data_IF_826919007702
#
_entry.id   IF_826919007702
#
_cell.length_a   1.000
_cell.length_b   1.000
_cell.length_c   1.000
_cell.angle_alpha   90.00
_cell.angle_beta   90.00
_cell.angle_gamma   90.00
#
_symmetry.space_group_name_H-M   'P 1'
#
loop_
_entity.id
_entity.type
_entity.pdbx_description
1 polymer ?
#
# COMPACT_ATOMS: atom_id res chain seq x y z
N UNK A 1 5.02 -11.64 22.61
CA UNK A 1 6.04 -10.21 22.42
C UNK A 1 6.51 -10.63 21.30
N UNK A 2 7.47 -11.70 21.58
CA UNK A 2 8.55 -12.35 20.21
C UNK A 2 7.12 -12.86 18.98
N UNK A 3 6.61 -13.52 19.21
CA UNK A 3 5.88 -13.60 18.42
C UNK A 3 4.84 -12.69 17.56
N UNK A 4 4.46 -11.85 18.16
CA UNK A 4 4.01 -10.31 17.15
C UNK A 4 5.26 -9.93 16.35
N UNK A 5 6.02 -9.79 17.11
CA UNK A 5 7.72 -9.47 16.32
C UNK A 5 7.85 -9.57 15.28
N UNK A 6 7.51 -11.22 15.47
CA UNK A 6 8.27 -12.08 14.46
C UNK A 6 6.98 -12.71 12.95
N UNK A 7 6.21 -12.36 14.23
CA UNK A 7 4.40 -12.30 12.46
C UNK A 7 4.73 -10.62 11.76
N UNK A 8 4.97 -9.56 12.76
CA UNK A 8 5.41 -8.37 11.46
C UNK A 8 6.56 -8.16 11.23
N UNK A 9 7.62 -8.99 11.19
CA UNK A 9 8.75 -8.86 10.71
C UNK A 9 8.23 -9.87 9.19
N UNK A 10 7.75 -11.26 9.43
CA UNK A 10 7.49 -11.98 8.45
C UNK A 10 6.33 -11.39 6.81
N UNK A 11 5.21 -10.38 7.42
CA UNK A 11 4.15 -10.06 7.18
C UNK A 11 4.70 -8.75 6.06
N UNK A 12 5.65 -8.20 6.79
CA UNK A 12 6.33 -6.76 6.26
C UNK A 12 7.29 -7.68 5.18
N UNK A 13 7.87 -8.30 5.23
CA UNK A 13 8.93 -8.84 4.45
C UNK A 13 8.35 -9.76 2.82
N UNK A 14 7.01 -10.30 3.59
CA UNK A 14 6.64 -10.96 2.25
C UNK A 14 5.81 -9.91 1.29
N UNK A 15 5.59 -8.58 2.22
CA UNK A 15 4.80 -7.07 1.34
C UNK A 15 5.96 -6.58 0.35
N UNK A 16 7.48 -6.73 0.68
CA UNK A 16 8.82 -6.22 0.50
C UNK A 16 9.03 -6.94 -0.98
N UNK A 17 8.75 -8.37 -0.87
CA UNK A 17 9.28 -9.47 -1.75
C UNK A 17 7.94 -9.25 -2.70
N UNK A 18 6.33 -9.18 -2.69
CA UNK A 18 5.66 -9.52 -3.17
C UNK A 18 5.04 -8.66 -3.62
N UNK A 19 5.19 -7.01 -3.63
CA UNK A 19 5.15 -5.45 -3.68
C UNK A 19 5.38 -5.44 -5.49
N UNK A 20 5.85 -5.82 -6.30
CA UNK A 20 6.41 -5.58 -7.59
C UNK A 20 5.33 -4.49 -8.10
N UNK A 21 5.67 -3.39 -8.41
CA UNK A 21 4.94 -2.29 -9.12
C UNK A 21 4.44 -0.94 -8.35
N UNK A 22 5.27 -0.80 -6.64
CA UNK A 22 5.45 0.74 -6.24
C UNK A 22 4.50 0.81 -5.78
N UNK A 23 4.18 2.08 -5.39
CA UNK A 23 3.40 2.93 -4.58
C UNK A 23 2.28 2.63 -4.74
N UNK A 24 1.72 2.31 -6.03
CA UNK A 24 0.07 1.66 -6.45
C UNK A 24 -0.63 0.87 -6.09
N UNK A 25 0.17 -0.41 -5.45
CA UNK A 25 0.00 -1.83 -5.31
C UNK A 25 0.25 -1.64 -3.55
N UNK A 26 0.70 -1.21 -3.47
CA UNK A 26 1.02 -1.19 -1.58
C UNK A 26 -0.18 -1.49 -0.86
N UNK A 27 -0.78 -0.41 -1.25
CA UNK A 27 -2.21 0.02 -0.20
C UNK A 27 -3.31 -1.64 -0.04
N UNK A 28 -3.13 -2.50 -1.10
CA UNK A 28 -3.84 -3.46 -1.64
C UNK A 28 -3.27 -4.97 -0.24
N UNK A 29 -1.62 -4.61 -0.60
CA UNK A 29 -0.97 -5.28 0.64
C UNK A 29 -1.16 -5.07 1.94
N UNK A 30 -0.83 -4.00 2.10
CA UNK A 30 -1.24 -3.54 3.30
C UNK A 30 -2.31 -3.62 4.33
N UNK A 31 -3.52 -3.46 3.26
CA UNK A 31 -4.90 -3.74 4.07
C UNK A 31 -5.02 -5.43 3.68
N UNK A 32 -4.05 -5.88 3.31
CA UNK A 32 -4.76 -7.35 2.99
C UNK A 32 -4.00 -7.64 4.25
N UNK A 33 -2.61 -7.46 5.00
CA UNK A 33 -1.77 -7.49 6.05
C UNK A 33 -2.91 -7.52 7.34
N UNK A 34 -3.22 -6.02 7.52
CA UNK A 34 -4.17 -5.38 8.59
C UNK A 34 -5.50 -6.09 8.68
N UNK A 35 -5.56 -6.21 7.96
CA UNK A 35 -7.15 -6.44 7.57
C UNK A 35 -7.86 -7.73 7.87
N UNK A 36 -7.27 -8.38 6.67
CA UNK A 36 -7.62 -10.29 6.15
C UNK A 36 -7.06 -10.83 7.00
N UNK A 37 -5.25 -10.83 7.08
CA UNK A 37 -4.64 -11.65 8.01
C UNK A 37 -4.73 -11.68 9.42
N UNK A 38 -4.49 -10.35 9.96
CA UNK A 38 -4.11 -10.09 11.45
C UNK A 38 -5.16 -9.85 11.86
N UNK A 39 -6.00 -9.01 11.42
CA UNK A 39 -7.36 -8.57 11.86
C UNK A 39 -6.46 -7.05 13.05
N UNK A 40 -5.63 -6.74 12.92
CA UNK A 40 -4.82 -6.01 13.91
C UNK A 40 -6.06 -4.66 13.67
N UNK A 41 -6.56 -3.62 12.38
CA UNK A 41 -6.74 -2.91 12.41
C UNK A 41 -8.11 -3.10 11.84
N UNK A 42 -9.23 -1.87 11.68
CA UNK A 42 -9.76 -2.17 10.86
C UNK A 42 -9.92 -0.81 9.40
N UNK A 43 -10.75 -1.01 8.27
CA UNK A 43 -10.20 -0.71 6.67
C UNK A 43 -10.10 1.22 7.14
N UNK A 44 -10.88 1.71 8.11
CA UNK A 44 -10.73 2.85 8.31
C UNK A 44 -9.24 3.34 8.51
N UNK A 45 -9.20 2.69 9.61
CA UNK A 45 -7.65 2.81 10.61
C UNK A 45 -6.58 1.90 9.43
N UNK A 46 -6.60 1.50 8.68
CA UNK A 46 -5.60 1.37 7.28
C UNK A 46 -5.60 2.10 6.75
N UNK A 47 -6.78 2.82 5.88
CA UNK A 47 -6.91 3.70 5.36
C UNK A 47 -5.93 5.08 5.93
N UNK A 48 -6.17 5.41 6.92
CA UNK A 48 -5.56 6.57 7.79
C UNK A 48 -3.79 6.16 7.59
N UNK A 49 -3.62 4.90 7.90
CA UNK A 49 -2.52 4.88 8.48
C UNK A 49 -1.67 5.01 6.09
N UNK A 50 -2.49 4.59 5.46
CA UNK A 50 -1.81 5.05 3.99
C UNK A 50 -1.88 6.52 3.57
N UNK A 51 -2.87 7.05 3.82
CA UNK A 51 -2.99 8.28 3.90
C UNK A 51 -1.77 9.25 4.19
N UNK A 52 -1.51 8.98 5.74
CA UNK A 52 -0.62 9.11 6.48
C UNK A 52 0.72 8.99 5.58
N UNK A 53 1.07 7.68 5.63
CA UNK A 53 2.03 7.13 4.76
C UNK A 53 2.36 7.73 2.99
N UNK A 54 1.47 8.13 2.58
CA UNK A 54 1.34 8.53 1.15
C UNK A 54 2.01 10.50 1.37
N UNK A 55 1.46 10.95 2.81
CA UNK A 55 1.79 12.51 2.59
C UNK A 55 3.23 12.55 3.32
N UNK A 56 3.53 11.62 4.09
CA UNK A 56 5.53 11.70 4.75
C UNK A 56 6.16 11.26 3.90
N UNK A 57 7.47 11.95 3.58
CA UNK A 57 8.05 12.22 2.73
C UNK A 57 8.94 11.08 2.50
N UNK A 58 8.99 10.26 1.00
CA UNK A 58 9.97 8.74 1.44
C UNK A 58 9.53 7.86 0.39
N UNK A 59 9.62 6.92 0.83
CA UNK A 59 8.77 5.76 -0.35
C UNK A 59 7.85 4.49 0.67
N UNK A 60 6.30 5.05 0.12
CA UNK A 60 5.44 4.67 0.66
C UNK A 60 5.53 3.33 1.67
N UNK A 61 6.00 2.73 0.82
CA UNK A 61 6.48 0.96 1.58
C UNK A 61 7.17 1.19 3.09
N UNK A 62 8.14 2.51 2.90
CA UNK A 62 8.79 2.53 4.09
C UNK A 62 8.18 3.23 5.18
N UNK A 63 7.46 4.21 4.30
CA UNK A 63 6.75 4.93 5.96
C UNK A 63 5.01 4.39 6.30
N UNK A 64 4.70 3.51 5.31
CA UNK A 64 3.81 2.47 6.31
C UNK A 64 3.74 1.39 6.91
N UNK A 65 5.29 0.72 6.67
CA UNK A 65 5.86 -0.15 7.80
C UNK A 65 6.15 0.74 9.18
N UNK A 66 6.94 1.40 9.07
CA UNK A 66 7.29 2.70 10.25
C UNK A 66 5.91 2.91 10.93
N UNK A 67 4.84 3.41 10.27
CA UNK A 67 3.60 3.72 11.11
C UNK A 67 3.10 2.65 11.71
N UNK A 68 2.57 1.36 10.70
CA UNK A 68 2.12 0.61 10.93
C UNK A 68 2.76 -0.48 11.94
N UNK A 69 4.18 -0.92 11.96
CA UNK A 69 5.61 -1.26 13.14
C UNK A 69 4.66 -0.33 14.17
N UNK A 70 4.89 0.75 14.57
CA UNK A 70 4.29 1.45 15.52
C UNK A 70 2.89 1.18 16.39
N UNK A 71 1.85 1.19 15.19
CA UNK A 71 0.76 1.42 15.57
C UNK A 71 -0.04 -0.36 16.13
N UNK A 72 0.82 -1.36 15.74
CA UNK A 72 0.31 -2.98 15.69
C UNK A 72 1.40 -3.01 17.40
N UNK A 73 2.35 -2.70 17.79
CA UNK A 73 2.78 -2.85 18.73
C UNK A 73 2.39 -1.60 19.78
N UNK A 74 1.93 -0.43 19.56
CA UNK A 74 1.62 0.49 20.48
C UNK A 74 0.29 -0.03 20.95
N UNK A 75 -0.29 -0.83 20.28
CA UNK A 75 -2.05 -0.96 20.66
C UNK A 75 -1.66 -2.42 21.61
N UNK A 76 -1.19 -3.17 21.95
CA UNK A 76 -0.55 -4.23 22.17
C UNK A 76 0.51 -4.21 23.55
N UNK A 77 1.51 -3.18 23.30
CA UNK A 77 2.04 -2.97 24.16
C UNK A 77 2.63 -1.69 24.86
N UNK A 78 3.55 -1.52 25.78
CA UNK A 78 4.11 0.34 25.84
C UNK A 78 4.92 0.76 25.10
N UNK A 79 4.80 2.29 24.85
CA UNK A 79 5.31 2.54 23.79
C UNK A 79 6.65 2.58 23.49
N UNK A 80 7.94 1.95 24.66
CA UNK A 80 9.02 1.59 24.38
C UNK A 80 8.99 0.32 23.49
N UNK A 81 8.62 -0.66 23.41
CA UNK A 81 8.17 -1.57 22.56
C UNK A 81 7.74 -1.11 21.33
N UNK A 82 7.52 0.07 20.95
CA UNK A 82 6.35 0.33 19.57
C UNK A 82 7.51 0.42 18.53
N UNK A 83 8.66 1.77 19.43
CA UNK A 83 9.93 1.64 18.84
C UNK A 83 10.73 0.59 17.55
N UNK A 84 10.51 -0.37 19.05
CA UNK A 84 10.94 -1.49 18.12
C UNK A 84 10.29 -2.22 17.27
N UNK A 85 9.44 -2.16 17.15
CA UNK A 85 8.03 -2.46 16.39
C UNK A 85 8.13 -2.04 14.82
N UNK A 86 7.82 -0.34 14.94
CA UNK A 86 8.67 0.58 13.74
C UNK A 86 10.05 -0.10 13.01
N UNK A 87 10.71 -0.36 13.48
CA UNK A 87 12.30 -0.74 13.04
C UNK A 87 12.22 -2.16 12.51
N UNK A 88 11.39 -3.19 13.52
CA UNK A 88 11.55 -4.13 12.89
C UNK A 88 10.38 -4.43 11.52
N UNK A 89 9.39 -3.66 11.56
CA UNK A 89 8.78 -3.84 10.46
C UNK A 89 9.54 -2.86 9.06
N UNK A 90 10.27 -2.15 9.21
CA UNK A 90 10.68 -0.92 8.15
C UNK A 90 12.28 -2.44 7.74
N UNK A 91 12.54 -2.70 8.38
CA UNK A 91 14.24 -4.14 8.27
C UNK A 91 13.00 -5.45 7.76
N UNK A 92 12.15 -5.34 7.84
CA UNK A 92 11.38 -6.67 7.28
C UNK A 92 11.33 -6.03 5.57
N UNK A 93 10.51 -5.15 5.11
CA UNK A 93 10.11 -4.68 3.97
C UNK A 93 11.83 -4.40 3.43
N UNK A 94 12.48 -3.62 3.88
CA UNK A 94 13.75 -3.29 3.17
C UNK A 94 14.74 -4.81 2.95
N UNK A 95 15.06 -5.52 3.47
CA UNK A 95 15.49 -7.04 3.79
C UNK A 95 15.63 -7.32 2.17
N UNK A 96 14.19 -7.89 1.63
CA UNK A 96 14.09 -8.53 0.34
C UNK A 96 14.51 -7.86 -0.67
N UNK A 97 14.16 -7.03 -0.94
CA UNK A 97 14.34 -5.08 -1.70
C UNK A 97 16.29 -5.27 -1.72
N UNK A 98 16.66 -5.22 -0.97
CA UNK A 98 18.21 -5.75 -0.07
C UNK A 98 19.12 -6.75 -1.89
N UNK A 99 18.34 -7.94 -0.85
CA UNK A 99 18.76 -9.63 -1.58
C UNK A 99 18.10 -9.44 -2.92
N UNK A 100 17.06 -9.17 -3.31
CA UNK A 100 16.72 -9.00 -4.76
C UNK A 100 18.00 -8.32 -5.47
N UNK A 101 18.15 -7.27 -4.93
CA UNK A 101 18.75 -6.38 -5.74
C UNK A 101 20.56 -6.65 -5.44
N UNK A 102 20.91 -7.35 -4.83
CA UNK A 102 22.29 -7.77 -4.94
C UNK A 102 22.05 -8.63 -6.02
N UNK A 103 21.44 -9.94 -5.99
CA UNK A 103 21.21 -11.00 -6.53
C UNK A 103 21.32 -10.25 -8.04
N UNK A 104 19.90 -9.33 -8.65
CA UNK A 104 20.02 -9.35 -9.76
C UNK A 104 21.72 -8.28 -10.19
N UNK A 105 22.08 -6.95 -9.40
CA UNK A 105 23.21 -6.91 -9.86
C UNK A 105 24.13 -7.51 -10.31
N UNK A 106 24.70 -8.93 -9.51
CA UNK A 106 25.59 -9.88 -9.76
C UNK A 106 25.23 -10.97 -10.64
N UNK A 107 23.98 -10.69 -11.56
CA UNK A 107 23.40 -11.82 -12.86
C UNK A 107 23.37 -10.78 -13.62
N UNK A 108 23.32 -9.42 -13.57
CA UNK A 108 22.74 -8.48 -14.41
C UNK A 108 23.44 -8.92 -15.78
N UNK A 109 24.94 -9.13 -16.12
CA UNK A 109 25.11 -9.64 -17.36
C UNK A 109 24.80 -10.74 -18.28
N UNK A 110 24.36 -11.69 -17.40
CA UNK A 110 24.31 -12.80 -17.81
C UNK A 110 22.43 -12.96 -18.17
N UNK A 111 21.56 -11.83 -17.05
CA UNK A 111 20.18 -12.14 -17.32
C UNK A 111 19.86 -10.92 -18.68
N UNK A 112 20.73 -9.90 -18.97
CA UNK A 112 21.29 -9.51 -20.06
C UNK A 112 21.45 -10.00 -21.38
N UNK A 113 22.06 -10.93 -21.45
CA UNK A 113 22.59 -11.89 -22.96
C UNK A 113 21.49 -12.50 -23.13
N UNK A 114 20.74 -13.21 -22.30
CA UNK A 114 19.51 -14.03 -22.23
C UNK A 114 18.18 -13.27 -22.74
N UNK A 115 17.90 -11.91 -22.85
CA UNK A 115 16.80 -11.40 -23.22
C UNK A 115 15.70 -11.43 -21.98
N UNK A 116 16.25 -12.00 -20.79
CA UNK A 116 14.90 -12.75 -19.64
C UNK A 116 14.22 -11.39 -19.07
N UNK A 117 14.78 -10.39 -18.91
CA UNK A 117 15.05 -9.21 -18.03
C UNK A 117 13.72 -8.51 -18.99
N UNK A 118 14.13 -8.13 -20.24
CA UNK A 118 12.87 -7.74 -21.00
C UNK A 118 11.41 -8.46 -21.14
N UNK A 119 11.69 -9.73 -21.29
CA UNK A 119 10.25 -10.77 -21.19
C UNK A 119 9.71 -10.33 -20.14
N UNK A 120 10.16 -10.51 -18.45
CA UNK A 120 9.89 -10.05 -17.71
C UNK A 120 9.10 -9.38 -17.18
N UNK A 121 9.77 -7.73 -17.60
CA UNK A 121 9.16 -6.43 -17.20
C UNK A 121 7.96 -6.32 -18.12
N UNK A 122 7.57 -7.05 -19.25
CA UNK A 122 6.82 -7.14 -20.46
C UNK A 122 5.72 -7.83 -19.82
N UNK A 123 5.97 -8.51 -19.17
CA UNK A 123 4.55 -9.68 -18.35
C UNK A 123 4.46 -8.80 -17.08
N UNK A 124 4.89 -8.41 -16.67
CA UNK A 124 4.32 -8.08 -15.43
C UNK A 124 3.67 -6.24 -15.96
N UNK A 125 3.94 -5.93 -16.70
CA UNK A 125 3.34 -4.80 -17.19
C UNK A 125 2.07 -4.27 -16.69
N UNK A 126 1.21 -5.04 -17.58
CA UNK A 126 -0.15 -5.22 -17.35
C UNK A 126 -0.51 -5.57 -15.97
N UNK A 127 0.23 -6.48 -14.92
CA UNK A 127 -0.39 -7.14 -13.72
C UNK A 127 -0.03 -6.03 -13.29
N UNK A 128 0.32 -4.87 -13.01
CA UNK A 128 0.41 -3.55 -11.97
C UNK A 128 -0.76 -3.16 -11.81
N UNK A 129 -1.44 -2.22 -13.16
CA UNK A 129 -2.36 -1.76 -12.84
C UNK A 129 -3.88 -2.65 -12.26
N UNK A 130 -3.83 -4.00 -12.91
CA UNK A 130 -4.60 -4.75 -12.01
C UNK A 130 -4.47 -4.81 -10.65
N UNK A 131 -3.70 -4.91 -9.94
CA UNK A 131 -3.14 -4.71 -8.68
C UNK A 131 -3.45 -3.80 -7.86
N UNK A 132 -3.56 -2.54 -8.64
CA UNK A 132 -3.58 -1.09 -7.95
C UNK A 132 -5.00 -1.17 -8.25
N UNK A 133 -5.72 -1.80 -9.25
CA UNK A 133 -7.73 -1.77 -9.09
C UNK A 133 -7.47 -2.47 -8.20
N UNK A 134 -7.35 -3.61 -7.93
CA UNK A 134 -8.04 -4.25 -6.95
C UNK A 134 -7.65 -3.62 -5.55
N UNK A 135 -6.72 -2.91 -5.12
CA UNK A 135 -6.59 -2.07 -4.14
C UNK A 135 -6.95 -0.70 -3.84
N UNK A 136 -7.44 0.11 -4.94
CA UNK A 136 -8.62 0.34 -4.55
C UNK A 136 -9.88 0.68 -4.57
N UNK A 137 -10.48 -0.92 -5.27
CA UNK A 137 -11.61 -1.42 -4.97
C UNK A 137 -11.47 -1.46 -2.82
N UNK A 138 -10.95 -2.65 -2.85
CA UNK A 138 -10.47 -2.77 -1.63
C UNK A 138 -10.89 -1.84 -0.42
N UNK A 139 -10.27 -0.58 -1.10
CA UNK A 139 -10.29 0.42 -0.17
C UNK A 139 -11.74 1.55 -0.40
N UNK A 140 -12.56 1.15 -1.16
CA UNK A 140 -13.96 1.62 -1.21
C UNK A 140 -14.70 0.64 -0.86
N UNK A 141 -14.48 -0.48 -0.29
CA UNK A 141 -15.29 -1.23 -0.19
C UNK A 141 -15.88 -0.73 1.39
N UNK A 142 -17.03 -0.55 1.79
CA UNK A 142 -17.17 -0.73 3.43
C UNK A 142 -16.81 -2.21 4.29
N UNK A 143 -16.88 -1.51 5.70
CA UNK A 143 -16.12 -2.48 6.63
C UNK A 143 -17.09 -2.97 6.95
N UNK A 144 -17.24 -4.48 6.22
CA UNK A 144 -18.16 -5.18 6.81
C UNK A 144 -18.29 -5.79 8.23
N UNK A 145 -16.79 -5.40 8.96
CA UNK A 145 -17.17 -6.04 10.17
C UNK A 145 -17.34 -4.13 11.14
N UNK A 146 -17.51 -3.61 10.67
CA UNK A 146 -17.68 -1.98 11.59
C UNK A 146 -18.47 -0.75 11.27
N UNK A 147 -19.90 -1.26 11.83
CA UNK A 147 -21.57 -0.35 12.25
C UNK A 147 -21.49 0.58 11.13
N UNK A 148 -20.66 1.22 10.67
CA UNK A 148 -20.92 2.20 9.68
C UNK A 148 -21.30 2.01 8.25
N UNK A 149 -22.60 1.68 7.89
CA UNK A 149 -23.19 1.06 6.81
C UNK A 149 -22.94 2.86 5.31
N UNK A 150 -21.57 2.62 4.88
CA UNK A 150 -21.51 3.37 3.56
C UNK A 150 -22.91 4.11 3.07
N UNK A 151 -23.64 5.08 2.95
CA UNK A 151 -24.69 4.91 2.31
C UNK A 151 -24.55 4.76 1.03
N UNK A 152 -25.26 4.27 0.79
CA UNK A 152 -25.58 4.22 -0.95
C UNK A 152 -24.87 5.45 -1.78
N UNK A 153 -25.22 7.29 -1.30
CA UNK A 153 -24.76 8.36 -2.01
C UNK A 153 -23.33 8.19 -1.91
N UNK A 154 -22.83 7.91 -0.83
CA UNK A 154 -21.09 8.29 -0.26
C UNK A 154 -20.60 6.93 -1.68
N UNK A 155 -21.19 5.99 -1.85
CA UNK A 155 -20.08 5.20 -2.25
C UNK A 155 -20.51 5.60 -4.09
N UNK A 156 -21.87 6.15 -4.55
CA UNK A 156 -21.76 6.91 -5.10
C UNK A 156 -21.16 7.65 -5.73
N UNK A 157 -20.70 8.88 -4.61
CA UNK A 157 -19.87 9.93 -4.75
C UNK A 157 -18.23 9.28 -5.11
N UNK A 158 -17.99 8.26 -4.49
CA UNK A 158 -16.70 7.52 -4.66
C UNK A 158 -16.53 7.19 -6.34
N UNK A 159 -17.26 6.21 -6.49
CA UNK A 159 -17.35 5.95 -7.71
C UNK A 159 -17.33 7.15 -8.94
N UNK A 160 -18.07 8.08 -8.66
CA UNK A 160 -17.72 9.58 -9.81
C UNK A 160 -16.76 10.13 -9.58
N UNK A 161 -15.63 10.23 -8.47
CA UNK A 161 -14.65 11.40 -8.14
C UNK A 161 -13.99 10.37 -8.89
N UNK A 162 -14.09 8.85 -8.77
CA UNK A 162 -12.88 7.93 -9.45
C UNK A 162 -13.09 8.04 -11.05
N UNK A 163 -14.33 7.69 -11.49
CA UNK A 163 -14.42 7.90 -12.91
C UNK A 163 -13.86 8.98 -13.49
N UNK A 164 -14.18 10.17 -12.95
CA UNK A 164 -13.89 11.31 -13.02
C UNK A 164 -12.65 11.64 -13.01
N UNK A 165 -12.08 11.57 -12.16
CA UNK A 165 -10.41 11.66 -12.09
C UNK A 165 -9.68 10.66 -13.41
N UNK A 166 -10.61 9.17 -13.66
CA UNK A 166 -9.90 9.11 -15.03
C UNK A 166 -10.10 9.70 -16.34
N UNK A 167 -11.07 10.03 -16.60
CA UNK A 167 -11.95 10.85 -17.64
C UNK A 167 -10.27 12.06 -17.67
N UNK A 168 -10.75 12.56 -16.92
CA UNK A 168 -9.69 14.24 -16.43
C UNK A 168 -7.97 13.70 -16.64
N UNK A 169 -7.73 13.00 -16.12
CA UNK A 169 -6.20 12.25 -17.07
C UNK A 169 -6.35 11.96 -18.02
N UNK A 170 -6.78 10.87 -18.86
CA UNK A 170 -7.30 10.59 -19.88
C UNK A 170 -7.35 11.28 -21.07
N UNK A 171 -8.41 12.44 -21.08
CA UNK A 171 -8.70 12.75 -22.17
C UNK A 171 -8.46 14.26 -22.15
N UNK A 172 -7.92 14.62 -21.07
CA UNK A 172 -7.85 16.35 -20.62
C UNK A 172 -6.58 16.18 -20.41
N UNK A 173 -5.81 15.41 -20.63
CA UNK A 173 -4.67 15.25 -19.92
C UNK A 173 -3.67 16.31 -18.48
N UNK A 174 -5.00 16.35 -17.57
CA UNK A 174 -4.43 17.02 -16.72
C UNK A 174 -3.48 16.71 -15.61
N UNK A 175 -2.73 17.52 -14.71
CA UNK A 175 -1.87 16.79 -13.81
C UNK A 175 -2.22 16.08 -12.47
N UNK A 176 -1.91 14.90 -12.53
CA UNK A 176 -2.33 14.27 -11.78
C UNK A 176 -2.70 14.82 -9.84
N UNK A 177 -1.09 15.54 -9.35
CA UNK A 177 -1.31 16.55 -8.73
C UNK A 177 -2.79 17.47 -8.93
N UNK A 178 -3.04 18.24 -9.59
CA UNK A 178 -4.57 18.92 -10.12
C UNK A 178 -5.49 18.34 -9.96
N UNK A 179 -5.90 17.17 -10.08
CA UNK A 179 -6.64 15.94 -10.20
C UNK A 179 -6.80 15.27 -8.81
N UNK A 180 -5.60 14.89 -8.50
CA UNK A 180 -5.88 14.87 -6.46
C UNK A 180 -6.15 15.71 -5.93
N UNK A 181 -6.07 17.32 -5.82
CA UNK A 181 -6.44 18.95 -5.16
C UNK A 181 -7.72 18.63 -5.19
N UNK A 182 -8.15 18.81 -6.83
CA UNK A 182 -9.78 18.93 -6.95
C UNK A 182 -10.60 17.50 -6.17
N UNK A 183 -10.72 16.73 -6.21
CA UNK A 183 -11.20 15.50 -5.58
C UNK A 183 -10.93 15.55 -4.26
N UNK A 184 -9.91 15.84 -3.60
CA UNK A 184 -9.81 16.41 -2.28
C UNK A 184 -10.23 17.27 -1.46
N UNK A 185 -11.18 18.47 -2.46
CA UNK A 185 -11.53 19.43 -2.02
C UNK A 185 -13.03 18.97 -2.28
N UNK A 186 -13.20 18.18 -3.43
CA UNK A 186 -14.61 17.53 -3.65
C UNK A 186 -15.19 16.50 -2.57
N UNK A 187 -14.19 16.11 -2.13
CA UNK A 187 -14.60 14.80 -0.90
C UNK A 187 -14.35 15.38 0.26
N UNK A 188 -14.14 17.05 0.58
CA UNK A 188 -14.17 17.69 1.54
C UNK A 188 -15.65 18.14 2.12
N UNK A 189 -16.67 18.62 0.68
CA UNK A 189 -17.46 18.95 0.99
C UNK A 189 -18.53 18.28 0.61
N UNK A 190 -18.55 17.04 0.21
CA UNK A 190 -19.20 16.10 -0.26
C UNK A 190 -19.48 14.83 0.81
N UNK A 191 -18.29 14.46 2.00
CA UNK A 191 -18.31 13.57 3.01
C UNK A 191 -18.31 14.64 4.25
#
# INVERSE_FOLDING_TARGET
MLLLYLSLFISFFLTGLLAFGGAPVLPAFIGNIFISQHEWFSPSQVSNFIALSMITPGDLALNAATVGGYATTASTLTTGYSILGSFIATLGVTLPSFVSTGIFCRFKSLLKELGITQTVISWLKPVIPGIALSGAILLMMPDAKGGDTISNWELGISIFLFISTIIGSAKFNFSPIFMLSLCGIAGWILF
#
